data_IF_225673862638
#
_entry.id   IF_225673862638
#
_cell.length_a   1.000
_cell.length_b   1.000
_cell.length_c   1.000
_cell.angle_alpha   90.00
_cell.angle_beta   90.00
_cell.angle_gamma   90.00
#
_symmetry.space_group_name_H-M   'P 1'
#
loop_
_entity.id
_entity.type
_entity.pdbx_description
1 polymer ?
#
# COMPACT_ATOMS: atom_id res chain seq x y z
N UNK A 1 50.73 18.82 10.93
CA UNK A 1 50.40 19.64 9.81
C UNK A 1 49.26 19.51 9.26
N UNK A 2 48.40 20.04 10.05
CA UNK A 2 46.59 20.52 10.34
C UNK A 2 46.16 20.96 9.04
N UNK A 3 45.44 19.88 7.87
CA UNK A 3 44.93 20.14 6.71
C UNK A 3 43.75 20.94 7.10
N UNK A 4 43.67 22.09 6.64
CA UNK A 4 42.39 23.06 6.96
C UNK A 4 41.18 22.52 6.02
N UNK A 5 40.17 22.30 6.69
CA UNK A 5 38.94 21.47 5.80
C UNK A 5 38.33 23.06 5.62
N UNK A 6 38.21 23.89 4.40
CA UNK A 6 38.23 25.02 4.08
C UNK A 6 36.62 24.50 3.73
N UNK A 7 35.57 25.04 3.76
CA UNK A 7 33.65 24.44 3.35
C UNK A 7 33.92 25.18 1.86
N UNK A 8 33.90 23.88 0.98
CA UNK A 8 33.43 24.29 -0.29
C UNK A 8 32.11 25.24 -0.40
N UNK A 9 32.39 26.27 -1.14
CA UNK A 9 30.97 27.23 -1.58
C UNK A 9 30.14 26.45 -2.49
N UNK A 10 28.72 26.52 -2.09
CA UNK A 10 28.18 25.48 -3.11
C UNK A 10 28.41 26.00 -4.56
N UNK A 11 28.26 24.99 -5.91
CA UNK A 11 28.52 25.54 -7.13
C UNK A 11 27.26 26.49 -7.73
N UNK A 12 27.20 27.79 -8.10
CA UNK A 12 26.09 28.24 -8.51
C UNK A 12 25.63 27.41 -9.84
N UNK A 13 23.99 26.93 -9.76
CA UNK A 13 23.59 25.97 -11.19
C UNK A 13 23.53 27.25 -12.11
N UNK A 14 24.41 27.18 -13.46
CA UNK A 14 24.06 27.97 -14.42
C UNK A 14 22.85 27.54 -14.76
N UNK A 15 22.62 28.99 -15.16
CA UNK A 15 21.09 29.21 -15.69
C UNK A 15 20.39 28.28 -17.07
N UNK A 16 21.03 28.58 -17.57
CA UNK A 16 21.31 27.03 -18.72
C UNK A 16 21.18 26.11 -18.30
N UNK A 17 21.31 25.45 -17.14
CA UNK A 17 21.46 24.35 -16.98
C UNK A 17 20.46 23.85 -15.81
N UNK A 18 19.85 25.15 -15.17
CA UNK A 18 18.64 25.09 -14.19
C UNK A 18 17.22 25.10 -15.15
N UNK A 19 17.44 25.40 -16.65
CA UNK A 19 16.38 25.61 -17.08
C UNK A 19 16.31 23.97 -18.17
N UNK A 20 17.32 23.36 -18.50
CA UNK A 20 16.91 21.93 -18.63
C UNK A 20 17.04 20.99 -17.45
N UNK A 21 16.69 21.50 -16.51
CA UNK A 21 15.97 20.25 -15.11
C UNK A 21 14.57 20.29 -15.23
N UNK A 22 14.19 19.39 -15.96
CA UNK A 22 13.12 19.20 -16.24
C UNK A 22 12.37 18.62 -14.85
N UNK A 23 11.68 19.40 -14.14
CA UNK A 23 11.10 19.68 -13.30
C UNK A 23 10.33 18.24 -12.87
N UNK A 24 10.80 17.75 -11.43
CA UNK A 24 9.84 16.91 -11.06
C UNK A 24 8.51 16.95 -10.91
N UNK A 25 7.65 15.55 -11.43
CA UNK A 25 6.50 15.76 -11.35
C UNK A 25 6.00 16.93 -10.18
N UNK A 26 4.62 17.88 -10.05
CA UNK A 26 4.57 18.95 -8.92
C UNK A 26 3.74 18.00 -7.67
N UNK A 27 4.28 17.72 -6.63
CA UNK A 27 4.33 16.78 -5.90
C UNK A 27 2.70 16.89 -5.45
N UNK A 28 2.08 18.42 -5.36
CA UNK A 28 0.71 18.44 -4.64
C UNK A 28 -0.24 18.06 -6.18
N UNK A 29 -0.16 18.69 -7.48
CA UNK A 29 -0.60 17.69 -8.43
C UNK A 29 -0.34 16.24 -8.45
N UNK A 30 0.57 15.28 -8.17
CA UNK A 30 0.44 13.73 -7.93
C UNK A 30 -0.12 13.37 -6.27
N UNK A 31 -0.40 14.18 -5.67
CA UNK A 31 -0.91 13.91 -4.29
C UNK A 31 -3.03 14.13 -4.98
N UNK A 32 -3.30 15.01 -5.33
CA UNK A 32 -4.59 15.86 -5.52
C UNK A 32 -5.08 14.49 -6.51
N UNK A 33 -4.06 13.88 -8.17
CA UNK A 33 -4.66 12.47 -8.66
C UNK A 33 -4.55 11.77 -7.82
N UNK A 34 -4.13 11.02 -6.78
CA UNK A 34 -4.04 9.43 -6.40
C UNK A 34 -5.01 9.71 -5.20
N UNK A 35 -5.40 10.93 -4.81
CA UNK A 35 -6.58 11.37 -3.42
C UNK A 35 -7.97 10.93 -4.37
N UNK A 36 -7.98 11.60 -5.41
CA UNK A 36 -9.06 11.49 -6.65
C UNK A 36 -9.15 9.90 -7.03
N UNK A 37 -8.46 9.36 -7.68
CA UNK A 37 -8.33 7.94 -7.75
C UNK A 37 -8.71 6.94 -6.59
N UNK A 38 -7.95 7.38 -5.45
CA UNK A 38 -8.54 6.26 -4.45
C UNK A 38 -10.31 6.23 -4.33
N UNK A 39 -10.52 7.90 -3.94
CA UNK A 39 -12.18 7.78 -3.65
C UNK A 39 -12.90 7.52 -4.62
N UNK A 40 -12.81 7.77 -5.82
CA UNK A 40 -13.05 7.19 -6.96
C UNK A 40 -13.17 6.02 -7.16
N UNK A 41 -12.59 4.90 -6.79
CA UNK A 41 -12.40 3.52 -6.83
C UNK A 41 -13.28 2.73 -5.89
N UNK A 42 -13.21 3.64 -4.69
CA UNK A 42 -14.60 3.88 -3.49
C UNK A 42 -16.06 3.99 -3.66
N UNK A 43 -15.89 4.58 -5.04
CA UNK A 43 -17.55 4.99 -5.38
C UNK A 43 -17.88 6.16 -5.20
N UNK A 44 -17.23 6.87 -4.80
CA UNK A 44 -16.80 8.76 -4.10
C UNK A 44 -16.47 9.51 -5.51
N UNK A 45 -17.49 10.49 -5.93
CA UNK A 45 -17.00 11.37 -7.17
C UNK A 45 -16.97 13.06 -6.11
N UNK A 46 -16.41 14.16 -6.93
CA UNK A 46 -16.43 15.33 -6.35
C UNK A 46 -17.20 16.11 -7.40
N UNK A 47 -17.03 17.33 -7.30
CA UNK A 47 -17.49 18.63 -7.98
C UNK A 47 -16.27 18.56 -9.47
N UNK A 48 -14.66 18.03 -9.28
CA UNK A 48 -14.08 17.68 -10.43
C UNK A 48 -13.83 16.41 -11.13
N UNK A 49 -14.68 14.87 -10.69
CA UNK A 49 -14.90 14.06 -10.64
C UNK A 49 -16.26 13.32 -10.55
N UNK A 50 -16.72 13.78 -11.73
CA UNK A 50 -18.40 13.25 -11.70
C UNK A 50 -18.71 11.41 -11.38
N UNK A 51 -19.90 11.12 -10.87
CA UNK A 51 -20.75 9.80 -10.74
C UNK A 51 -19.89 9.24 -11.65
N UNK A 52 -20.17 9.72 -13.16
CA UNK A 52 -19.80 9.12 -14.57
C UNK A 52 -18.53 8.97 -15.13
N UNK A 53 -18.00 9.91 -14.42
CA UNK A 53 -15.88 9.28 -14.13
C UNK A 53 -15.64 8.54 -13.01
N UNK A 54 -16.53 8.68 -11.79
CA UNK A 54 -16.61 7.05 -10.94
C UNK A 54 -16.82 5.69 -11.83
N UNK A 55 -17.85 5.84 -12.64
CA UNK A 55 -18.20 4.18 -13.15
C UNK A 55 -17.48 4.29 -13.97
N UNK A 56 -16.88 5.29 -14.92
CA UNK A 56 -15.76 4.89 -16.19
C UNK A 56 -14.47 4.65 -15.48
N UNK A 57 -14.49 5.14 -14.22
CA UNK A 57 -12.72 4.47 -13.50
C UNK A 57 -13.10 2.97 -12.86
N UNK A 58 -13.88 2.95 -12.40
CA UNK A 58 -14.42 1.33 -11.62
C UNK A 58 -14.89 0.31 -13.02
N UNK A 59 -15.26 0.96 -14.19
CA UNK A 59 -14.98 -0.37 -15.27
C UNK A 59 -13.66 -0.73 -15.96
N UNK A 60 -12.89 0.53 -15.59
CA UNK A 60 -11.57 0.28 -16.57
C UNK A 60 -10.62 -0.14 -15.65
N UNK A 61 -11.09 -0.31 -14.32
CA UNK A 61 -10.07 -0.96 -13.18
C UNK A 61 -10.60 -2.79 -13.28
N UNK A 62 -11.89 -3.05 -13.58
CA UNK A 62 -12.59 -4.06 -13.45
C UNK A 62 -12.16 -4.82 -15.01
N UNK A 63 -11.60 -4.08 -16.09
CA UNK A 63 -11.14 -4.58 -17.39
C UNK A 63 -10.09 -4.74 -17.46
N UNK A 64 -9.08 -4.35 -16.74
CA UNK A 64 -7.88 -4.34 -17.47
C UNK A 64 -6.68 -4.59 -15.70
N UNK A 65 -7.41 -4.40 -14.51
CA UNK A 65 -6.82 -4.58 -13.67
C UNK A 65 -6.36 -3.28 -13.02
N UNK A 66 -6.34 -3.05 -11.31
CA UNK A 66 -5.90 -1.95 -10.60
C UNK A 66 -4.34 -1.19 -10.80
N UNK A 67 -3.49 -2.24 -11.29
CA UNK A 67 -2.02 -1.46 -11.89
C UNK A 67 -2.12 -0.14 -12.34
N UNK A 68 -3.30 0.30 -13.25
CA UNK A 68 -3.42 1.40 -14.22
C UNK A 68 -3.66 2.16 -13.07
N UNK A 69 -4.08 2.44 -11.99
CA UNK A 69 -3.89 3.69 -10.99
C UNK A 69 -3.27 3.10 -9.35
N UNK A 70 -2.87 2.14 -9.47
CA UNK A 70 -2.17 1.75 -8.32
C UNK A 70 -0.96 2.40 -8.18
N UNK A 71 -0.31 2.89 -9.42
CA UNK A 71 0.98 3.76 -9.16
C UNK A 71 1.19 5.16 -8.99
N UNK A 72 -0.64 5.82 -9.18
CA UNK A 72 -0.25 7.02 -8.24
C UNK A 72 -0.81 7.07 -6.83
N UNK A 73 -0.75 6.13 -6.65
CA UNK A 73 -0.81 5.75 -4.87
C UNK A 73 0.88 5.67 -4.04
N UNK A 74 1.66 5.10 -4.96
CA UNK A 74 3.20 4.31 -4.36
C UNK A 74 3.69 5.96 -3.13
N UNK A 75 3.57 7.00 -3.80
CA UNK A 75 4.11 7.90 -3.12
C UNK A 75 3.30 8.59 -1.92
N UNK A 76 2.23 7.96 -1.58
CA UNK A 76 1.09 8.56 -0.59
C UNK A 76 1.47 8.33 0.99
N UNK A 77 1.43 8.99 1.92
CA UNK A 77 1.96 8.63 3.37
C UNK A 77 0.57 7.07 3.67
N UNK A 78 1.19 6.79 4.77
CA UNK A 78 0.80 5.77 5.00
C UNK A 78 -0.84 6.28 6.21
N UNK A 79 -0.75 7.48 6.14
CA UNK A 79 -2.19 8.07 7.08
C UNK A 79 -3.33 8.29 5.99
N UNK A 80 -3.37 8.14 4.95
CA UNK A 80 -4.33 8.46 3.87
C UNK A 80 -4.53 7.52 3.30
N UNK A 81 -6.06 7.68 2.46
CA UNK A 81 -6.71 6.55 1.84
C UNK A 81 -5.95 5.72 0.76
N UNK A 82 -5.61 6.26 -0.19
CA UNK A 82 -4.49 6.10 -1.16
C UNK A 82 -2.66 5.37 -0.54
N UNK A 83 -2.98 5.86 0.32
CA UNK A 83 -1.21 5.15 1.06
C UNK A 83 -2.06 3.51 1.33
N UNK A 84 -2.80 3.59 2.30
CA UNK A 84 -3.68 2.41 2.14
C UNK A 84 -4.08 0.90 1.16
N UNK A 85 -4.88 2.12 0.66
CA UNK A 85 -4.68 1.42 -0.98
C UNK A 85 -3.61 0.79 -1.38
N UNK A 86 -2.44 1.52 -1.31
CA UNK A 86 -1.21 0.99 -1.72
C UNK A 86 -0.51 -0.03 -1.77
N UNK A 87 -0.81 -0.14 0.03
CA UNK A 87 -0.48 -1.33 1.11
C UNK A 87 -1.20 -1.89 0.86
N UNK A 88 -2.66 -2.22 0.37
CA UNK A 88 -3.38 -3.55 -0.08
C UNK A 88 -3.20 -4.01 -1.49
N UNK A 89 -2.45 -3.16 -2.36
CA UNK A 89 -2.08 -3.48 -3.25
C UNK A 89 -0.48 -4.16 -3.50
N UNK A 90 0.49 -4.04 -2.93
CA UNK A 90 1.34 -4.66 -2.23
C UNK A 90 1.39 -6.21 -1.53
N UNK A 91 0.05 -6.56 -0.46
CA UNK A 91 -0.30 -7.59 -0.19
C UNK A 91 -0.73 -8.42 -1.61
N UNK A 92 -1.83 -7.55 -2.66
CA UNK A 92 -2.43 -8.52 -3.23
C UNK A 92 -1.35 -8.72 -4.24
N UNK A 93 -0.34 -8.33 -4.74
CA UNK A 93 0.92 -8.37 -5.71
C UNK A 93 1.65 -9.59 -5.54
N UNK A 94 1.85 -9.65 -3.81
CA UNK A 94 2.83 -10.46 -3.15
C UNK A 94 1.84 -12.08 -3.30
N UNK A 95 0.63 -11.60 -2.72
CA UNK A 95 0.26 -13.46 -3.48
C UNK A 95 -0.01 -13.59 -4.73
N UNK A 96 -0.67 -12.69 -5.35
CA UNK A 96 -1.03 -13.65 -6.96
C UNK A 96 0.49 -13.79 -7.03
N UNK A 97 1.51 -13.44 -7.21
CA UNK A 97 2.79 -13.52 -7.37
C UNK A 97 3.19 -15.08 -7.18
N UNK A 98 3.21 -15.26 -5.72
CA UNK A 98 3.46 -16.49 -5.23
C UNK A 98 2.27 -17.27 -4.47
N UNK A 99 1.06 -17.33 -4.44
CA UNK A 99 0.41 -18.02 -3.28
C UNK A 99 0.54 -19.28 -2.56
N UNK A 100 1.45 -20.07 -3.22
CA UNK A 100 2.02 -21.01 -2.51
C UNK A 100 3.03 -20.60 -1.26
N UNK A 101 4.05 -19.82 -1.60
CA UNK A 101 4.58 -19.32 -0.55
C UNK A 101 4.01 -18.37 0.52
N UNK A 102 3.07 -17.62 0.16
CA UNK A 102 2.67 -16.53 0.98
C UNK A 102 0.97 -17.79 1.89
N UNK A 103 0.63 -18.50 1.07
CA UNK A 103 -0.03 -19.57 2.07
C UNK A 103 0.60 -20.22 2.98
N UNK A 104 1.81 -20.95 2.35
CA UNK A 104 2.91 -21.55 3.14
C UNK A 104 3.05 -20.82 4.87
N UNK A 105 3.60 -19.80 4.70
CA UNK A 105 3.81 -18.94 5.15
C UNK A 105 2.72 -18.23 6.39
N UNK A 106 1.57 -17.82 5.64
CA UNK A 106 0.44 -17.49 6.80
C UNK A 106 0.20 -18.89 7.75
N UNK A 107 0.00 -20.56 6.89
CA UNK A 107 -0.05 -21.48 7.59
C UNK A 107 0.74 -21.61 8.68
N UNK A 108 1.88 -21.16 8.60
CA UNK A 108 2.74 -21.34 9.83
C UNK A 108 2.75 -20.34 10.83
N UNK A 109 2.42 -19.22 10.35
CA UNK A 109 2.45 -17.84 11.87
C UNK A 109 0.99 -18.71 11.94
N UNK A 110 -0.32 -19.05 11.56
CA UNK A 110 -1.36 -19.92 12.31
C UNK A 110 -0.88 -20.57 13.50
N UNK A 111 0.31 -20.93 13.47
CA UNK A 111 0.79 -22.37 14.77
C UNK A 111 1.48 -21.37 15.20
N UNK A 112 1.76 -20.26 15.53
CA UNK A 112 2.93 -19.58 16.48
C UNK A 112 2.15 -19.51 17.51
N UNK A 113 3.19 -19.12 18.59
CA UNK A 113 2.16 -19.65 20.06
C UNK A 113 2.07 -18.27 20.06
N UNK A 114 2.34 -16.93 19.93
CA UNK A 114 1.97 -15.60 19.76
C UNK A 114 2.38 -14.92 18.61
N UNK A 115 1.14 -14.34 18.75
CA UNK A 115 1.13 -13.25 16.74
C UNK A 115 1.11 -12.12 18.17
N UNK A 116 2.10 -11.37 17.08
CA UNK A 116 2.36 -9.54 17.92
C UNK A 116 1.00 -9.19 17.45
N UNK A 117 0.88 -8.86 17.94
CA UNK A 117 -0.89 -7.56 18.09
C UNK A 117 -1.99 -7.75 18.05
N UNK A 118 -2.70 -9.19 17.91
CA UNK A 118 -3.51 -9.97 18.03
C UNK A 118 -3.57 -10.75 19.70
N UNK A 119 -4.51 -10.31 20.19
CA UNK A 119 -4.48 -10.92 21.52
C UNK A 119 -5.62 -12.68 21.60
N UNK A 120 -4.85 -13.56 22.28
CA UNK A 120 -5.03 -15.14 22.24
C UNK A 120 -6.86 -14.84 22.80
N UNK A 121 -7.47 -15.92 22.62
CA UNK A 121 -7.34 -16.98 21.62
C UNK A 121 -7.78 -16.01 19.83
N UNK A 122 -6.18 -16.05 19.63
CA UNK A 122 -6.08 -15.73 17.92
C UNK A 122 -7.66 -16.53 17.14
N UNK A 123 -8.52 -15.69 16.70
CA UNK A 123 -9.42 -15.80 15.17
C UNK A 123 -9.03 -15.18 14.29
N UNK A 124 -8.36 -15.53 13.39
CA UNK A 124 -8.22 -15.23 11.67
C UNK A 124 -9.17 -15.81 11.10
N UNK A 125 -9.58 -15.24 9.78
CA UNK A 125 -9.70 -16.00 8.55
C UNK A 125 -8.83 -16.60 7.50
N UNK A 126 -9.28 -17.40 6.76
CA UNK A 126 -8.32 -17.98 6.12
C UNK A 126 -7.95 -16.85 4.81
N UNK A 127 -6.57 -16.85 4.51
CA UNK A 127 -5.72 -15.87 3.70
C UNK A 127 -6.81 -15.97 2.56
N UNK A 128 -7.04 -16.61 2.02
CA UNK A 128 -7.75 -16.52 0.59
C UNK A 128 -9.52 -15.60 1.12
N UNK A 129 -10.01 -15.99 2.33
CA UNK A 129 -10.95 -15.40 2.30
C UNK A 129 -10.72 -13.90 2.36
N UNK A 130 -9.53 -13.48 2.86
CA UNK A 130 -9.11 -12.02 3.25
C UNK A 130 -8.90 -11.56 1.75
N UNK A 131 -7.87 -12.28 1.10
CA UNK A 131 -7.76 -11.74 -0.23
C UNK A 131 -8.42 -12.17 -1.14
N UNK A 132 -9.91 -12.47 -1.00
CA UNK A 132 -10.84 -12.12 -2.09
C UNK A 132 -11.38 -10.71 -1.97
N UNK A 133 -12.01 -10.07 -0.42
CA UNK A 133 -12.18 -9.08 -0.29
C UNK A 133 -11.51 -8.01 -0.61
N UNK A 134 -9.64 -8.06 -0.46
CA UNK A 134 -8.85 -7.09 -1.14
C UNK A 134 -9.20 -7.20 -2.85
N UNK A 135 -9.00 -8.11 -3.31
CA UNK A 135 -9.23 -7.91 -4.63
C UNK A 135 -10.47 -7.45 -5.11
N UNK A 136 -11.69 -7.64 -4.54
CA UNK A 136 -12.82 -7.08 -4.45
C UNK A 136 -12.95 -5.50 -3.86
N UNK A 137 -12.21 -5.40 -3.55
CA UNK A 137 -12.13 -4.13 -2.88
C UNK A 137 -10.98 -3.02 -4.26
N UNK A 138 -9.81 -4.08 -4.50
CA UNK A 138 -9.49 -3.67 -5.73
C UNK A 138 -9.87 -3.08 -6.76
N UNK A 139 -10.99 -4.05 -7.40
CA UNK A 139 -11.79 -4.10 -8.64
C UNK A 139 -12.58 -2.91 -8.37
N UNK A 140 -12.86 -1.84 -7.05
CA UNK A 140 -14.43 -1.55 -6.82
C UNK A 140 -15.70 -1.81 -7.11
N UNK A 141 -15.51 -3.00 -6.97
CA UNK A 141 -16.75 -3.86 -6.16
C UNK A 141 -17.29 -3.77 -5.04
N UNK A 142 -16.21 -3.50 -3.99
CA UNK A 142 -16.54 -2.90 -2.51
C UNK A 142 -16.67 -1.53 -2.69
N UNK A 143 -17.41 -0.66 -1.32
CA UNK A 143 -17.56 0.81 -1.47
C UNK A 143 -16.59 1.01 0.18
N UNK A 144 -16.48 2.26 0.25
CA UNK A 144 -15.76 3.08 1.26
C UNK A 144 -16.91 2.60 2.95
N UNK A 145 -17.97 1.95 2.87
CA UNK A 145 -18.70 1.84 3.86
C UNK A 145 -18.21 0.06 4.43
N UNK A 146 -17.13 -0.53 3.15
CA UNK A 146 -16.54 -2.01 3.60
C UNK A 146 -15.12 -1.70 3.98
N UNK A 147 -14.48 -0.34 3.76
CA UNK A 147 -12.86 -0.11 3.46
C UNK A 147 -12.43 -0.45 5.11
N UNK A 148 -12.88 0.09 6.32
CA UNK A 148 -12.79 -0.50 7.50
C UNK A 148 -12.63 -2.19 7.64
N UNK A 149 -13.21 -2.59 7.20
CA UNK A 149 -13.27 -4.49 7.53
C UNK A 149 -12.48 -5.02 6.90
N UNK A 150 -11.96 -4.28 5.39
CA UNK A 150 -11.19 -4.85 4.85
C UNK A 150 -9.23 -4.53 5.12
N UNK A 151 -9.26 -3.15 5.72
CA UNK A 151 -8.23 -2.98 6.21
C UNK A 151 -8.17 -3.69 7.14
N UNK A 152 -8.61 -3.64 8.08
CA UNK A 152 -8.57 -4.46 9.43
C UNK A 152 -8.36 -5.82 8.99
N UNK A 153 -8.64 -6.65 8.38
CA UNK A 153 -8.69 -8.30 8.78
C UNK A 153 -7.22 -8.32 7.39
N UNK A 154 -6.65 -7.38 6.73
CA UNK A 154 -5.26 -7.50 6.19
C UNK A 154 -4.31 -7.15 6.99
N UNK A 155 -4.45 -6.16 7.62
CA UNK A 155 -3.70 -5.88 8.95
C UNK A 155 -3.43 -7.61 9.57
N UNK A 156 -5.30 -7.95 10.42
CA UNK A 156 -4.68 -9.21 10.58
C UNK A 156 -3.82 -10.25 10.31
N UNK A 157 -4.17 -10.04 8.48
CA UNK A 157 -3.69 -11.41 8.08
C UNK A 157 -2.05 -11.06 7.61
N UNK A 158 -1.47 -9.95 7.79
CA UNK A 158 -0.37 -9.43 8.07
C UNK A 158 0.70 -9.71 9.07
N UNK A 159 -0.10 -9.85 10.26
CA UNK A 159 0.73 -9.84 11.48
C UNK A 159 0.91 -11.76 11.72
N UNK A 160 -0.09 -12.56 10.74
CA UNK A 160 0.21 -13.78 11.02
C UNK A 160 0.95 -14.23 10.21
N UNK A 161 1.25 -13.22 8.91
CA UNK A 161 2.55 -13.81 7.85
C UNK A 161 3.86 -13.34 8.23
N UNK A 162 3.94 -12.45 8.98
CA UNK A 162 4.88 -11.65 10.35
C UNK A 162 5.27 -12.58 11.66
N UNK A 163 4.47 -13.41 11.44
CA UNK A 163 4.23 -14.78 12.67
C UNK A 163 5.36 -15.73 12.00
N UNK A 164 4.96 -16.21 10.51
CA UNK A 164 5.01 -17.03 9.98
C UNK A 164 7.28 -17.43 9.68
N UNK A 165 7.34 -18.23 9.69
CA UNK A 165 8.94 -18.34 9.12
C UNK A 165 9.36 -17.88 7.98
N UNK A 166 10.40 -17.26 8.05
CA UNK A 166 10.68 -16.29 6.84
C UNK A 166 11.71 -17.12 5.91
N UNK A 167 10.66 -17.33 4.52
CA UNK A 167 11.37 -18.59 3.52
C UNK A 167 12.52 -17.28 2.24
N UNK A 168 12.61 -17.96 1.67
CA UNK A 168 13.85 -16.63 0.59
C UNK A 168 12.89 -16.26 0.13
N UNK A 169 13.60 -14.88 0.25
CA UNK A 169 13.40 -13.51 -0.60
C UNK A 169 12.88 -13.44 -1.64
N UNK A 170 11.35 -13.32 -1.89
CA UNK A 170 11.00 -13.72 -3.40
C UNK A 170 11.48 -12.59 -4.36
N UNK A 171 11.67 -11.32 -3.64
CA UNK A 171 12.17 -10.14 -4.94
C UNK A 171 13.50 -10.12 -4.36
N UNK A 172 14.40 -10.79 -5.65
CA UNK A 172 16.15 -10.67 -5.43
C UNK A 172 17.02 -9.33 -6.06
N UNK A 173 16.12 -8.64 -6.67
CA UNK A 173 16.71 -7.09 -6.85
C UNK A 173 16.19 -5.97 -5.83
N UNK A 174 16.89 -5.38 -5.55
CA UNK A 174 16.75 -4.19 -4.25
C UNK A 174 16.26 -3.27 -4.96
N UNK A 175 16.31 -3.19 -6.74
CA UNK A 175 15.38 -1.99 -7.38
C UNK A 175 14.53 -2.13 -7.92
N UNK A 176 13.57 -3.07 -7.80
CA UNK A 176 12.11 -3.59 -7.78
C UNK A 176 11.30 -2.77 -6.77
N UNK A 177 10.56 -1.98 -7.69
CA UNK A 177 10.02 -0.44 -6.77
C UNK A 177 9.23 -1.29 -5.40
N UNK A 178 8.88 -2.49 -5.77
CA UNK A 178 7.93 -3.50 -4.74
C UNK A 178 9.02 -3.70 -3.56
N UNK A 179 10.36 -3.91 -3.82
CA UNK A 179 11.24 -3.96 -2.51
C UNK A 179 10.98 -3.26 -1.04
N UNK A 180 11.04 -2.34 -1.21
CA UNK A 180 11.18 -1.50 0.09
C UNK A 180 10.23 -1.82 1.12
N UNK A 181 8.76 -1.98 0.59
CA UNK A 181 7.38 -1.93 1.48
C UNK A 181 6.79 -3.37 1.72
N UNK A 182 6.91 -4.18 0.73
CA UNK A 182 7.02 -5.37 1.20
C UNK A 182 8.22 -6.68 1.33
N UNK A 183 8.74 -5.88 2.35
CA UNK A 183 9.66 -7.18 2.44
C UNK A 183 9.30 -8.34 2.98
N UNK A 184 9.92 -9.34 2.86
CA UNK A 184 9.56 -10.82 4.04
C UNK A 184 10.36 -10.42 5.28
N UNK A 185 10.64 -9.66 5.56
CA UNK A 185 11.20 -9.04 7.07
C UNK A 185 10.04 -8.64 7.81
N UNK A 186 9.96 -9.61 8.80
CA UNK A 186 9.12 -9.76 10.30
C UNK A 186 8.78 -7.77 10.57
N UNK A 187 9.76 -7.54 10.50
CA UNK A 187 9.30 -5.86 11.33
C UNK A 187 8.77 -5.40 9.59
N UNK A 188 8.85 -5.07 8.39
CA UNK A 188 8.30 -4.73 7.80
C UNK A 188 6.86 -4.85 7.29
N UNK A 189 6.62 -6.58 7.58
CA UNK A 189 5.05 -6.76 7.51
C UNK A 189 4.76 -6.22 9.21
N UNK A 190 5.37 -6.08 10.36
CA UNK A 190 4.41 -5.62 11.15
C UNK A 190 4.17 -4.26 11.15
N UNK A 191 5.04 -3.09 10.82
CA UNK A 191 4.61 -2.02 10.22
C UNK A 191 3.69 -2.14 9.59
N UNK A 192 3.96 -2.69 8.49
CA UNK A 192 2.36 -2.43 7.59
C UNK A 192 1.05 -2.84 8.02
N UNK A 193 1.29 -3.76 9.15
CA UNK A 193 0.44 -4.27 9.66
C UNK A 193 -0.45 -3.35 10.70
N UNK A 194 0.46 -2.72 11.43
CA UNK A 194 0.23 -1.23 12.00
C UNK A 194 -0.33 0.02 11.26
N UNK A 195 0.31 0.27 10.25
CA UNK A 195 -0.41 1.43 9.60
C UNK A 195 -1.80 0.91 8.81
N UNK A 196 -1.58 -0.05 8.21
CA UNK A 196 -3.42 -0.67 7.75
C UNK A 196 -4.69 -0.53 9.13
N UNK A 197 -3.95 -1.31 10.11
CA UNK A 197 -4.97 -0.97 11.54
C UNK A 197 -5.32 0.08 11.96
N UNK A 198 -4.08 1.35 11.71
CA UNK A 198 -4.39 2.79 11.80
C UNK A 198 -5.53 3.09 11.27
N UNK A 199 -5.38 2.88 9.31
CA UNK A 199 -6.19 2.78 8.73
C UNK A 199 -7.56 2.51 8.85
N UNK A 200 -7.88 1.83 9.52
CA UNK A 200 -8.99 0.87 9.59
C UNK A 200 -10.21 1.45 10.66
N UNK A 201 -9.01 2.03 11.73
CA UNK A 201 -9.64 3.00 12.78
C UNK A 201 -10.15 4.44 12.25
N UNK A 202 -9.58 4.96 11.10
CA UNK A 202 -9.46 6.54 10.81
C UNK A 202 -10.88 6.09 9.51
N UNK A 203 -10.98 5.34 9.02
CA UNK A 203 -12.17 4.88 8.29
C UNK A 203 -13.27 4.82 8.96
N UNK A 204 -13.21 3.52 10.08
CA UNK A 204 -14.35 3.59 10.38
C UNK A 204 -15.35 4.70 11.08
N UNK A 205 -14.13 5.88 11.60
CA UNK A 205 -14.78 7.23 11.87
C UNK A 205 -14.96 7.97 10.62
N UNK A 206 -14.50 7.99 10.09
CA UNK A 206 -14.46 8.62 8.43
C UNK A 206 -13.82 10.18 8.83
N UNK A 207 -12.60 9.72 8.99
CA UNK A 207 -11.18 10.90 8.96
C UNK A 207 -9.87 10.04 8.19
N UNK A 208 -10.40 9.14 7.52
CA UNK A 208 -9.14 8.52 6.61
C UNK A 208 -9.63 9.59 5.26
N UNK A 209 -8.63 10.18 4.95
CA UNK A 209 -8.43 11.32 4.03
C UNK A 209 -7.53 10.62 2.63
#
# INVERSE_FOLDING_TARGET
MAQSNTPRRPAMLDAARAETIVGDEDPAASAAVAHTAAWALMGVGDESFTDADVARLRDTVRSVGVDVIAHAWSRSPEFTLPGALWRLYLLHEWYHRDPGLVESRYAQGQRAPIIQGLEAPVQVRTLRAVMQEVDALLRGDLTDDDLDGVLAQASRAMRVLAAGESGPLWIEDPADPLAHRVTMRTSALLATADELDLAAREARVGTLN
#
